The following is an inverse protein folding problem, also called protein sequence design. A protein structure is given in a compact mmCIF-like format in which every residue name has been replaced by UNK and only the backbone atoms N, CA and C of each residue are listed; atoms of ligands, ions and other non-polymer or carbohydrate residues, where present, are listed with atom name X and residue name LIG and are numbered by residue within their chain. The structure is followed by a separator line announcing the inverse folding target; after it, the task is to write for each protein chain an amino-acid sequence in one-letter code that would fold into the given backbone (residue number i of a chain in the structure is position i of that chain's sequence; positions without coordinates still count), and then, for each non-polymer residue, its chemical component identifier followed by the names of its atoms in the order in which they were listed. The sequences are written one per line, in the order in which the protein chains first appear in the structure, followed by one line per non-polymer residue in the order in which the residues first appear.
data_IF_803383956351
#
_entry.id   IF_803383956351
#
_cell.length_a   1.000
_cell.length_b   1.000
_cell.length_c   1.000
_cell.angle_alpha   90.00
_cell.angle_beta   90.00
_cell.angle_gamma   90.00
#
_symmetry.space_group_name_H-M   'P 1'
#
loop_
_entity.id
_entity.type
_entity.pdbx_description
1 polymer ?
#
# COMPACT_ATOMS: atom_id res chain seq x y z
N UNK A 1 24.70 -10.25 12.63
CA UNK A 1 24.40 -10.93 11.52
C UNK A 1 22.96 -9.72 11.12
N UNK A 2 23.28 -9.10 9.81
CA UNK A 2 22.60 -8.22 9.73
C UNK A 2 21.24 -8.68 8.87
N UNK A 3 19.93 -8.37 9.30
CA UNK A 3 19.04 -8.88 8.65
C UNK A 3 18.85 -8.36 6.93
N UNK A 4 18.97 -9.31 6.02
CA UNK A 4 18.85 -9.10 4.28
C UNK A 4 17.26 -8.27 4.16
N UNK A 5 17.57 -6.78 4.27
CA UNK A 5 16.23 -5.99 3.90
C UNK A 5 16.02 -6.14 2.66
N UNK A 6 15.49 -7.05 1.83
CA UNK A 6 15.04 -7.34 0.24
C UNK A 6 13.65 -6.85 0.38
N UNK A 7 13.03 -6.72 -0.57
CA UNK A 7 11.78 -6.51 -1.39
C UNK A 7 10.50 -7.42 -0.80
N UNK A 8 10.79 -8.59 -0.80
CA UNK A 8 10.25 -10.00 -0.51
C UNK A 8 9.96 -9.61 1.58
N UNK A 9 10.91 -9.35 2.12
CA UNK A 9 10.38 -8.78 3.25
C UNK A 9 9.36 -7.96 3.45
N UNK A 10 10.14 -6.85 2.90
CA UNK A 10 8.70 -5.33 2.58
C UNK A 10 7.67 -6.05 2.33
N UNK A 11 7.54 -6.72 1.54
CA UNK A 11 6.07 -7.41 1.05
C UNK A 11 5.50 -7.82 1.88
N UNK A 12 5.80 -9.00 2.73
CA UNK A 12 5.85 -9.94 3.71
C UNK A 12 4.99 -8.84 4.65
N UNK A 13 5.86 -7.75 5.66
CA UNK A 13 5.47 -7.07 6.46
C UNK A 13 3.75 -5.92 6.01
N UNK A 14 3.83 -5.24 5.04
CA UNK A 14 2.81 -4.95 4.08
C UNK A 14 1.75 -5.49 4.68
N UNK A 15 1.57 -6.96 3.84
CA UNK A 15 0.49 -7.97 3.67
C UNK A 15 0.28 -8.79 4.95
N UNK A 16 1.14 -8.58 5.93
CA UNK A 16 0.72 -9.35 7.42
C UNK A 16 0.07 -8.60 7.86
N UNK A 17 0.01 -7.76 7.61
CA UNK A 17 -0.60 -6.22 8.66
C UNK A 17 -2.42 -5.79 8.74
N UNK A 18 -2.81 -7.56 9.26
CA UNK A 18 -3.67 -7.75 9.49
C UNK A 18 -4.58 -6.49 10.42
N UNK A 19 -4.09 -6.33 11.37
CA UNK A 19 -4.11 -5.07 12.54
C UNK A 19 -4.81 -3.76 11.76
N UNK A 20 -3.76 -2.82 10.71
CA UNK A 20 -4.34 -1.61 10.48
C UNK A 20 -5.55 -2.08 9.99
N UNK A 21 -6.02 -3.42 9.11
CA UNK A 21 -6.73 -3.11 8.36
C UNK A 21 -8.30 -3.26 9.38
N UNK A 22 -7.91 -3.97 10.81
CA UNK A 22 -8.70 -4.25 11.71
C UNK A 22 -8.90 -2.99 12.41
N UNK A 23 -8.22 -2.08 12.36
CA UNK A 23 -8.24 -1.00 13.25
C UNK A 23 -9.06 0.03 12.20
N UNK A 24 -8.53 0.06 10.78
CA UNK A 24 -9.33 0.99 9.97
C UNK A 24 -11.14 0.50 9.87
N UNK A 25 -11.30 -0.58 9.96
CA UNK A 25 -12.46 -0.70 10.03
C UNK A 25 -13.33 -0.30 11.18
N UNK A 26 -12.57 -0.91 12.50
CA UNK A 26 -12.95 -0.06 13.93
C UNK A 26 -13.16 1.78 13.95
N UNK A 27 -12.37 2.18 13.55
CA UNK A 27 -12.20 3.66 13.06
C UNK A 27 -13.09 3.87 11.86
N UNK A 28 -13.21 3.36 10.65
CA UNK A 28 -14.01 3.42 9.67
C UNK A 28 -15.99 3.77 10.41
N UNK A 29 -15.68 3.21 11.83
CA UNK A 29 -17.66 2.90 12.40
C UNK A 29 -17.51 4.49 13.21
N UNK A 30 -16.31 5.46 13.10
CA UNK A 30 -16.61 6.45 14.01
C UNK A 30 -16.78 7.71 13.27
N UNK A 31 -16.59 7.78 11.72
CA UNK A 31 -16.25 8.74 10.67
C UNK A 31 -17.53 8.62 10.02
N UNK A 32 -18.52 7.73 10.12
CA UNK A 32 -19.43 7.42 9.20
C UNK A 32 -19.34 6.74 7.72
N UNK A 33 -17.82 6.00 7.54
CA UNK A 33 -17.99 6.03 6.53
C UNK A 33 -17.67 4.55 6.73
N UNK A 34 -18.17 3.57 5.02
CA UNK A 34 -18.37 2.04 4.94
C UNK A 34 -17.02 1.86 5.64
N UNK A 35 -16.74 0.63 6.44
CA UNK A 35 -15.78 -0.26 6.77
C UNK A 35 -14.99 -0.56 5.39
N UNK A 36 -15.70 -0.91 4.18
CA UNK A 36 -15.31 -1.53 3.43
C UNK A 36 -14.58 -0.86 2.72
N UNK A 37 -15.18 0.75 2.48
CA UNK A 37 -14.29 1.62 1.34
C UNK A 37 -13.04 1.76 2.06
N UNK A 38 -12.95 2.04 3.54
CA UNK A 38 -11.64 2.63 4.34
C UNK A 38 -10.62 1.95 4.27
N UNK A 39 -11.35 0.14 4.19
CA UNK A 39 -10.49 -0.68 4.04
C UNK A 39 -10.07 -0.96 2.45
N UNK A 40 -11.24 -1.30 1.45
CA UNK A 40 -10.57 -0.62 0.15
C UNK A 40 -9.09 0.12 -0.43
N UNK A 41 -9.28 1.95 0.28
CA UNK A 41 -8.20 2.53 -0.06
C UNK A 41 -7.38 2.64 0.75
N UNK A 42 -7.31 1.58 2.15
CA UNK A 42 -5.75 1.55 2.31
C UNK A 42 -5.00 0.60 1.53
N UNK A 43 -6.35 -0.47 1.43
CA UNK A 43 -5.54 -1.66 0.01
C UNK A 43 -4.33 -1.08 -1.15
N UNK A 44 -5.33 -0.33 -1.58
CA UNK A 44 -4.75 0.81 -2.72
C UNK A 44 -3.64 1.61 -2.26
N UNK A 45 -3.62 2.14 -1.08
CA UNK A 45 -2.77 2.74 -0.94
C UNK A 45 -1.27 1.62 -0.45
N UNK A 46 -1.39 0.88 -0.27
CA UNK A 46 -0.79 -0.06 0.11
C UNK A 46 0.29 -0.43 -1.38
N UNK A 47 -0.35 -1.04 -2.23
CA UNK A 47 0.16 -0.86 -3.30
C UNK A 47 0.52 0.18 -4.26
N UNK A 48 0.17 0.91 -4.03
CA UNK A 48 0.87 2.45 -4.53
C UNK A 48 2.14 2.52 -3.73
N UNK A 49 2.09 2.40 -2.61
CA UNK A 49 3.81 2.81 -1.76
C UNK A 49 4.39 1.12 -2.03
N UNK A 50 3.78 -0.02 -2.25
CA UNK A 50 5.15 -1.36 -2.93
C UNK A 50 5.60 -0.86 -4.25
N UNK A 51 4.49 -0.30 -5.13
CA UNK A 51 5.46 0.16 -6.95
C UNK A 51 6.21 1.38 -6.29
N UNK A 52 6.37 2.04 -5.48
CA UNK A 52 7.10 3.56 -4.94
C UNK A 52 8.43 2.79 -4.44
N UNK A 53 8.17 1.46 -3.43
CA UNK A 53 9.56 1.13 -3.01
C UNK A 53 10.58 -0.14 -4.26
N UNK A 54 9.85 -0.87 -5.23
CA UNK A 54 10.34 -0.96 -6.11
C UNK A 54 10.96 -0.06 -7.22
N UNK A 55 10.76 0.72 -7.62
CA UNK A 55 11.14 1.97 -8.58
C UNK A 55 12.32 2.16 -7.66
N UNK A 56 12.19 2.19 -6.46
CA UNK A 56 13.71 2.73 -5.80
C UNK A 56 15.11 1.72 -5.85
N UNK A 57 14.19 0.07 -5.96
CA UNK A 57 14.99 -0.43 -6.17
C UNK A 57 15.59 -0.79 -7.78
N UNK A 58 15.11 -0.68 -8.23
CA UNK A 58 14.94 -0.87 -9.84
C UNK A 58 15.52 1.07 -10.54
N UNK A 59 15.88 1.74 -9.50
CA UNK A 59 16.79 2.82 -10.11
C UNK A 59 16.11 4.02 -10.58
N UNK A 60 14.52 3.77 -10.39
CA UNK A 60 13.62 4.99 -10.81
C UNK A 60 13.15 5.74 -9.56
N UNK A 61 14.10 6.89 -9.55
CA UNK A 61 14.06 7.71 -8.23
C UNK A 61 12.63 8.93 -8.16
N UNK A 62 11.43 8.06 -9.06
CA UNK A 62 10.15 9.15 -8.95
C UNK A 62 9.47 8.88 -7.19
N UNK A 63 9.62 10.38 -7.23
CA UNK A 63 8.50 10.64 -5.63
C UNK A 63 7.23 10.24 -5.85
N UNK A 64 6.71 9.79 -4.75
CA UNK A 64 5.29 9.50 -4.40
C UNK A 64 4.43 11.08 -4.98
N UNK A 65 4.93 12.27 -4.98
CA UNK A 65 4.27 13.34 -5.68
C UNK A 65 4.21 13.74 -7.54
N UNK A 66 5.29 12.34 -8.32
CA UNK A 66 4.78 12.16 -9.38
C UNK A 66 4.15 11.80 -9.82
N UNK A 67 3.13 10.57 -9.28
CA UNK A 67 2.21 10.21 -9.59
C UNK A 67 0.56 10.75 -9.56
N UNK A 68 -0.36 11.34 -10.39
CA UNK A 68 -1.21 11.71 -10.55
C UNK A 68 -2.13 10.76 -9.87
N UNK A 69 -3.07 11.37 -9.71
CA UNK A 69 -4.37 10.89 -9.36
C UNK A 69 -4.83 9.59 -10.05
N UNK A 70 -4.59 9.33 -11.23
CA UNK A 70 -5.27 8.57 -12.41
C UNK A 70 -3.73 7.56 -12.46
N UNK A 71 -3.18 7.55 -11.91
CA UNK A 71 -1.94 6.70 -11.53
C UNK A 71 -1.70 5.81 -10.67
N UNK A 72 -1.65 6.59 -9.77
CA UNK A 72 -2.51 5.78 -8.34
C UNK A 72 -3.95 5.09 -8.10
N UNK A 73 -5.04 5.42 -9.24
CA UNK A 73 -6.11 4.31 -9.37
C UNK A 73 -5.74 3.43 -10.33
N UNK A 74 -4.71 3.62 -11.17
CA UNK A 74 -4.43 2.73 -11.79
C UNK A 74 -3.50 1.11 -11.45
N UNK A 75 -2.90 2.08 -10.39
CA UNK A 75 -1.38 1.25 -9.44
C UNK A 75 -2.87 0.34 -8.53
N UNK A 76 -3.37 1.07 -7.82
CA UNK A 76 -4.48 0.27 -7.41
C UNK A 76 -5.44 -0.68 -7.80
N UNK A 77 -5.72 -0.65 -8.89
CA UNK A 77 -6.66 -1.39 -9.87
C UNK A 77 -6.12 -2.51 -10.45
N UNK A 78 -4.50 -2.22 -10.63
CA UNK A 78 -3.85 -3.52 -10.64
C UNK A 78 -4.04 -4.67 -9.97
N UNK A 79 -4.20 -6.09 -10.48
CA UNK A 79 -4.30 -7.64 -10.00
C UNK A 79 -3.49 -8.17 -9.16
N UNK A 80 -2.10 -7.59 -9.39
CA UNK A 80 -0.97 -7.89 -8.99
C UNK A 80 -0.22 -6.79 -8.42
N UNK A 81 -0.47 -6.34 -6.64
CA UNK A 81 0.29 -5.74 -6.22
C UNK A 81 1.59 -6.93 -5.92
N UNK A 82 2.42 -6.92 -6.59
CA UNK A 82 3.61 -7.64 -6.13
C UNK A 82 3.45 -8.06 -4.74
#
# INVERSE_FOLDING_TARGET
MGDVHNLALAKRIFLSDEEIVKLCGEGASADGGSRDETVRRYCGATKVSMQWIENYTEFDFRSLGSYTRDDRAAIAAADDAF
#
